data_IF_055909660451
#
_entry.id   IF_055909660451
#
_cell.length_a   1.000
_cell.length_b   1.000
_cell.length_c   1.000
_cell.angle_alpha   90.00
_cell.angle_beta   90.00
_cell.angle_gamma   90.00
#
_symmetry.space_group_name_H-M   'P 1'
#
loop_
_entity.id
_entity.type
_entity.pdbx_description
1 polymer ?
#
# COMPACT_ATOMS: atom_id res chain seq x y z
N UNK A 1 -28.66 4.32 -6.14
CA UNK A 1 -27.88 3.27 -5.94
C UNK A 1 -26.78 3.55 -7.57
N UNK A 2 -25.95 4.92 -7.57
CA UNK A 2 -25.26 5.03 -8.64
C UNK A 2 -24.26 4.13 -8.98
N UNK A 3 -24.40 3.02 -10.24
CA UNK A 3 -23.47 2.36 -10.68
C UNK A 3 -22.64 3.19 -11.12
N UNK A 4 -21.11 2.71 -10.18
CA UNK A 4 -19.31 4.00 -10.67
C UNK A 4 -19.65 3.02 -11.73
N UNK A 5 -19.65 3.72 -13.11
CA UNK A 5 -18.83 3.16 -14.39
C UNK A 5 -17.30 3.45 -13.77
N UNK A 6 -16.76 2.10 -13.74
CA UNK A 6 -15.33 2.19 -14.06
C UNK A 6 -14.67 2.38 -15.23
N UNK A 7 -13.82 3.48 -15.47
CA UNK A 7 -12.48 3.49 -16.28
C UNK A 7 -11.92 1.90 -17.03
N UNK A 8 -12.01 1.65 -18.18
CA UNK A 8 -11.35 0.30 -18.29
C UNK A 8 -10.01 0.44 -18.14
N UNK A 9 -9.69 1.32 -18.02
CA UNK A 9 -8.01 1.10 -17.24
C UNK A 9 -7.97 0.69 -15.93
N UNK A 10 -9.54 1.56 -14.66
CA UNK A 10 -9.22 0.64 -13.73
C UNK A 10 -9.43 -0.89 -13.55
N UNK A 11 -10.36 -1.37 -14.47
CA UNK A 11 -10.65 -2.73 -14.11
C UNK A 11 -9.84 -3.37 -14.63
N UNK A 12 -8.44 -3.09 -15.77
CA UNK A 12 -7.44 -3.69 -15.77
C UNK A 12 -7.10 -3.99 -15.03
N UNK A 13 -6.51 -2.80 -14.48
CA UNK A 13 -5.23 -2.70 -13.55
C UNK A 13 -6.28 -3.35 -12.24
N UNK A 14 -7.40 -3.31 -11.80
CA UNK A 14 -8.11 -4.58 -11.21
C UNK A 14 -7.64 -5.71 -11.07
N UNK A 15 -7.71 -6.36 -12.28
CA UNK A 15 -7.65 -7.67 -12.72
C UNK A 15 -5.92 -8.32 -12.59
N UNK A 16 -5.17 -7.57 -13.13
CA UNK A 16 -3.91 -7.62 -12.82
C UNK A 16 -3.75 -7.96 -11.41
N UNK A 17 -4.22 -7.15 -10.43
CA UNK A 17 -4.04 -7.45 -9.30
C UNK A 17 -4.82 -8.66 -9.05
N UNK A 18 -6.16 -8.99 -9.28
CA UNK A 18 -6.55 -9.95 -8.63
C UNK A 18 -6.40 -11.06 -8.92
N UNK A 19 -5.90 -11.31 -9.96
CA UNK A 19 -4.71 -12.56 -10.39
C UNK A 19 -3.74 -12.87 -9.32
N UNK A 20 -2.96 -11.35 -9.30
CA UNK A 20 -1.52 -11.98 -8.46
C UNK A 20 -2.01 -12.11 -6.79
N UNK A 21 -3.28 -11.60 -6.35
CA UNK A 21 -3.49 -11.75 -5.15
C UNK A 21 -4.44 -13.38 -5.02
N UNK A 22 -5.37 -13.99 -6.19
CA UNK A 22 -5.71 -15.16 -6.05
C UNK A 22 -4.15 -16.13 -6.05
N UNK A 23 -3.14 -16.28 -6.23
CA UNK A 23 -1.88 -16.69 -6.40
C UNK A 23 -0.87 -16.56 -5.01
N UNK A 24 -1.49 -15.07 -4.33
CA UNK A 24 -0.57 -14.95 -3.41
C UNK A 24 -0.78 -15.88 -2.23
N UNK A 25 -0.07 -16.36 -1.39
CA UNK A 25 0.43 -17.48 -0.25
C UNK A 25 1.06 -16.20 0.93
N UNK A 26 0.18 -15.73 1.79
CA UNK A 26 0.96 -15.26 3.05
C UNK A 26 1.29 -13.52 2.40
N UNK A 27 2.52 -13.16 3.27
CA UNK A 27 3.10 -11.47 2.85
C UNK A 27 3.38 -11.67 1.15
N UNK A 28 2.46 -10.38 1.10
CA UNK A 28 2.71 -9.80 -0.43
C UNK A 28 2.98 -8.18 -0.23
N UNK A 29 4.25 -7.49 -0.97
CA UNK A 29 4.28 -6.31 -0.91
C UNK A 29 3.77 -5.37 -2.60
N UNK A 30 3.01 -4.37 -2.31
CA UNK A 30 2.37 -4.12 -3.66
C UNK A 30 2.78 -2.83 -3.43
N UNK A 31 3.27 -2.04 -4.55
CA UNK A 31 3.68 -0.39 -4.62
C UNK A 31 2.65 -0.43 -5.84
N UNK A 32 1.82 0.90 -5.53
CA UNK A 32 0.75 2.13 -6.64
C UNK A 32 1.96 3.19 -6.61
N UNK A 33 2.00 3.78 -7.96
CA UNK A 33 2.60 5.07 -7.91
C UNK A 33 1.71 6.47 -8.59
N UNK A 34 0.90 6.81 -7.96
CA UNK A 34 -0.10 7.58 -8.75
C UNK A 34 -0.60 8.84 -7.91
N UNK A 35 -0.90 10.03 -8.33
CA UNK A 35 -1.55 11.58 -7.90
C UNK A 35 -3.10 11.70 -8.71
N UNK A 36 -3.38 10.34 -9.06
CA UNK A 36 -5.24 10.23 -9.09
C UNK A 36 -5.49 10.07 -8.12
N UNK A 37 -6.02 10.61 -7.26
CA UNK A 37 -6.71 10.47 -5.98
C UNK A 37 -8.29 9.55 -6.37
N UNK A 38 -8.88 9.84 -7.26
CA UNK A 38 -9.94 9.12 -7.93
C UNK A 38 -9.85 8.07 -8.13
N UNK A 39 -8.82 7.39 -9.10
CA UNK A 39 -8.46 6.71 -9.70
C UNK A 39 -8.18 5.16 -8.74
N UNK A 40 -6.90 6.08 -7.63
CA UNK A 40 -6.68 5.34 -6.43
C UNK A 40 -8.16 4.76 -5.84
N UNK A 41 -8.79 5.50 -4.93
CA UNK A 41 -10.05 5.45 -4.57
C UNK A 41 -10.93 4.09 -4.92
N UNK A 42 -11.50 4.60 -6.46
CA UNK A 42 -11.94 3.22 -7.20
C UNK A 42 -11.16 1.79 -6.91
N UNK A 43 -9.92 1.55 -7.13
CA UNK A 43 -8.97 0.75 -6.99
C UNK A 43 -9.08 0.41 -5.84
N UNK A 44 -9.03 0.89 -4.45
CA UNK A 44 -8.66 0.83 -3.12
C UNK A 44 -10.80 0.03 -2.65
N UNK A 45 -11.37 0.55 -3.22
CA UNK A 45 -13.05 0.57 -3.21
C UNK A 45 -12.99 -1.22 -3.70
N UNK A 46 -12.33 -1.58 -4.74
CA UNK A 46 -12.35 -2.96 -5.55
C UNK A 46 -11.90 -4.07 -4.60
N UNK A 47 -10.50 -3.48 -3.76
CA UNK A 47 -9.56 -4.54 -3.07
C UNK A 47 -10.43 -4.55 -2.23
N UNK A 48 -11.10 -3.62 -1.26
CA UNK A 48 -11.67 -3.72 -0.05
C UNK A 48 -12.64 -4.32 -0.10
N UNK A 49 -13.99 -4.81 -1.29
CA UNK A 49 -14.55 -5.93 -1.70
C UNK A 49 -14.65 -7.08 -1.83
N UNK A 50 -13.07 -7.27 -2.77
CA UNK A 50 -12.46 -8.58 -2.84
C UNK A 50 -12.12 -9.01 -1.27
N UNK A 51 -11.72 -8.28 -0.60
CA UNK A 51 -11.35 -8.82 1.07
C UNK A 51 -12.60 -9.43 1.75
N UNK A 52 -13.76 -8.08 1.45
CA UNK A 52 -14.85 -8.08 2.42
C UNK A 52 -15.68 -9.73 1.88
N UNK A 53 -15.41 -10.16 0.77
CA UNK A 53 -15.98 -11.10 -0.08
C UNK A 53 -15.39 -12.71 0.61
N UNK A 54 -14.42 -12.36 1.16
CA UNK A 54 -13.42 -13.08 1.76
C UNK A 54 -13.26 -13.61 3.39
N UNK A 55 -14.87 -13.04 4.26
CA UNK A 55 -14.47 -12.41 5.39
C UNK A 55 -13.60 -11.46 6.07
N UNK A 56 -12.71 -10.65 4.94
CA UNK A 56 -11.73 -10.25 5.98
C UNK A 56 -11.67 -8.62 5.27
N UNK A 57 -11.00 -8.18 6.41
CA UNK A 57 -11.28 -6.05 6.57
C UNK A 57 -9.93 -5.85 5.63
N UNK A 58 -9.99 -4.70 5.19
CA UNK A 58 -8.76 -4.12 4.05
C UNK A 58 -8.60 -3.19 5.26
N UNK A 59 -7.49 -3.19 6.39
CA UNK A 59 -7.33 -1.74 7.24
C UNK A 59 -6.79 -0.91 6.17
N UNK A 60 -7.14 0.27 6.85
CA UNK A 60 -6.59 1.17 5.63
C UNK A 60 -5.99 2.66 6.98
N UNK A 61 -4.51 2.66 6.23
CA UNK A 61 -3.44 3.76 7.19
C UNK A 61 -3.45 4.71 6.39
N UNK A 62 -4.12 6.36 7.11
CA UNK A 62 -3.59 8.07 5.74
C UNK A 62 -2.71 7.75 6.67
N UNK A 63 -1.77 8.94 5.94
CA UNK A 63 -1.03 9.88 6.11
C UNK A 63 -2.12 11.22 7.24
N UNK A 64 -1.69 11.09 8.59
CA UNK A 64 -1.83 12.07 9.66
C UNK A 64 -0.71 13.57 9.68
N UNK A 65 -1.06 14.39 9.48
CA UNK A 65 -0.13 15.06 10.40
C UNK A 65 0.05 15.44 11.43
N UNK A 66 0.35 14.85 12.35
CA UNK A 66 0.41 14.41 13.96
C UNK A 66 2.10 14.00 14.20
N UNK A 67 2.55 14.48 15.60
CA UNK A 67 3.38 13.75 16.11
C UNK A 67 3.66 12.18 15.96
N UNK A 68 2.94 11.68 16.52
CA UNK A 68 2.61 10.44 16.71
C UNK A 68 2.58 9.06 15.86
N UNK A 69 2.11 9.94 14.54
CA UNK A 69 1.78 9.41 13.36
C UNK A 69 2.34 8.21 13.23
N UNK A 70 3.63 8.35 12.72
CA UNK A 70 5.16 7.46 12.41
C UNK A 70 4.96 6.12 13.44
N UNK A 71 4.78 5.97 14.38
CA UNK A 71 5.32 5.12 15.70
C UNK A 71 4.16 4.67 15.56
N UNK A 72 2.57 4.79 15.44
CA UNK A 72 1.35 4.31 15.44
C UNK A 72 1.21 3.53 13.84
N UNK A 73 2.14 4.08 12.64
CA UNK A 73 1.73 3.06 11.92
C UNK A 73 2.85 2.42 11.41
N UNK A 74 4.39 2.47 12.21
CA UNK A 74 5.03 1.64 12.54
C UNK A 74 4.49 0.37 13.51
N UNK A 75 4.18 0.73 14.20
CA UNK A 75 3.25 -0.28 15.52
C UNK A 75 2.24 -1.24 14.65
N UNK A 76 1.76 -0.68 13.92
CA UNK A 76 0.38 -0.97 13.20
C UNK A 76 1.40 -2.13 11.57
N UNK A 77 2.58 -1.96 11.35
CA UNK A 77 2.39 -2.30 10.12
C UNK A 77 3.65 -3.68 10.63
N UNK A 78 4.28 -3.75 11.75
CA UNK A 78 5.04 -4.45 12.25
C UNK A 78 4.72 -4.58 13.88
N UNK A 79 3.64 -4.88 13.94
CA UNK A 79 3.22 -5.75 15.38
C UNK A 79 3.95 -6.76 16.22
N UNK A 80 3.91 -6.51 17.07
CA UNK A 80 4.79 -7.71 18.25
C UNK A 80 4.03 -8.73 17.81
N UNK A 81 2.90 -9.25 17.16
CA UNK A 81 2.40 -10.62 16.73
C UNK A 81 1.80 -10.38 15.49
N UNK A 82 1.99 -11.72 15.09
CA UNK A 82 1.77 -11.90 13.30
C UNK A 82 0.09 -11.16 13.23
N UNK A 83 -0.25 -10.43 12.44
CA UNK A 83 -1.52 -9.82 12.07
C UNK A 83 -1.67 -10.33 10.72
N UNK A 84 -3.06 -10.79 10.50
CA UNK A 84 -3.62 -11.61 8.95
C UNK A 84 -4.66 -10.56 8.57
N UNK A 85 -4.24 -9.32 8.46
CA UNK A 85 -5.37 -8.60 7.96
C UNK A 85 -4.68 -7.77 6.55
N UNK A 86 -5.02 -8.03 5.89
CA UNK A 86 -4.80 -6.34 4.63
C UNK A 86 -4.50 -4.91 4.91
N UNK A 87 -3.37 -4.66 4.09
CA UNK A 87 -3.30 -2.86 4.79
C UNK A 87 -2.88 -2.25 3.08
N UNK A 88 -3.87 -1.10 3.81
CA UNK A 88 -3.64 -0.03 2.57
C UNK A 88 -3.36 1.16 3.18
N UNK A 89 -1.95 1.22 3.25
CA UNK A 89 -1.38 2.67 3.42
C UNK A 89 -1.41 3.65 2.50
N UNK A 90 -1.98 4.61 2.59
CA UNK A 90 -1.98 5.27 1.84
C UNK A 90 -1.52 6.80 1.87
N UNK A 91 -0.22 7.85 0.87
CA UNK A 91 0.68 8.28 1.77
C UNK A 91 0.49 9.41 -0.01
N UNK A 92 -0.26 9.14 -0.45
CA UNK A 92 -0.49 10.18 -1.96
C UNK A 92 -1.36 11.46 -1.90
N UNK A 93 -2.10 11.89 -0.29
CA UNK A 93 -2.68 12.74 -0.51
C UNK A 93 -2.41 14.23 -0.20
N UNK A 94 -1.14 14.25 0.32
CA UNK A 94 -0.59 15.11 1.11
C UNK A 94 0.80 15.57 0.34
N UNK A 95 0.84 16.40 -0.39
CA UNK A 95 1.72 16.85 -0.79
C UNK A 95 3.25 18.06 -0.19
N UNK A 96 3.16 18.08 0.98
CA UNK A 96 3.46 18.90 1.79
C UNK A 96 5.21 18.45 1.92
N UNK A 97 6.16 19.07 2.03
CA UNK A 97 7.94 18.48 2.33
C UNK A 97 7.27 17.53 3.47
N UNK A 98 6.81 18.26 4.76
CA UNK A 98 6.59 17.29 5.94
C UNK A 98 6.00 16.27 5.47
N UNK A 99 4.99 16.09 4.82
CA UNK A 99 4.64 14.65 4.50
C UNK A 99 5.55 14.40 3.74
N UNK A 100 6.39 14.55 2.38
CA UNK A 100 7.13 14.20 1.48
C UNK A 100 8.17 13.46 2.70
N UNK A 101 8.73 14.04 3.34
CA UNK A 101 9.17 13.68 4.60
C UNK A 101 9.33 13.02 5.40
N UNK A 102 7.75 13.00 6.05
CA UNK A 102 7.48 11.83 6.48
C UNK A 102 7.26 10.16 6.12
N UNK A 103 7.12 10.30 4.78
CA UNK A 103 6.98 9.01 3.70
C UNK A 103 8.06 8.54 3.54
N UNK A 104 9.65 8.89 3.60
CA UNK A 104 10.69 9.04 3.00
C UNK A 104 11.16 8.34 4.17
N UNK A 105 11.19 8.64 5.30
CA UNK A 105 11.54 8.41 6.83
C UNK A 105 10.73 6.53 6.93
N UNK A 106 9.46 6.88 6.97
CA UNK A 106 8.74 5.39 6.96
C UNK A 106 9.51 4.48 5.80
N UNK A 107 9.33 4.05 4.61
CA UNK A 107 10.24 3.95 3.59
C UNK A 107 11.16 3.20 4.48
N UNK A 108 12.43 4.28 4.55
CA UNK A 108 13.34 3.88 5.09
C UNK A 108 13.47 2.89 6.49
N UNK A 109 12.55 3.49 7.47
CA UNK A 109 12.43 2.47 8.41
C UNK A 109 11.55 0.85 8.15
N UNK A 110 11.00 0.88 7.11
CA UNK A 110 10.43 -0.40 6.56
C UNK A 110 11.78 -1.29 6.40
N UNK A 111 12.37 -0.16 5.23
CA UNK A 111 13.48 -0.87 4.39
C UNK A 111 14.07 -1.71 5.70
N UNK A 112 14.87 -1.12 6.78
CA UNK A 112 15.48 -1.67 7.66
C UNK A 112 15.04 -2.67 8.13
N UNK A 113 13.94 -3.28 8.52
CA UNK A 113 12.71 -3.81 9.18
C UNK A 113 11.94 -4.95 7.95
N UNK A 114 12.73 -5.06 6.70
CA UNK A 114 11.85 -5.86 6.02
C UNK A 114 11.49 -6.91 6.32
N UNK A 115 12.69 -7.96 7.20
CA UNK A 115 12.16 -9.34 7.39
C UNK A 115 11.48 -9.18 8.39
N UNK A 116 11.22 -8.76 9.28
CA UNK A 116 10.08 -8.41 10.36
C UNK A 116 9.35 -8.19 9.82
N UNK A 117 8.75 -7.53 8.72
CA UNK A 117 7.37 -7.03 7.87
C UNK A 117 7.39 -8.72 7.27
N UNK A 118 8.02 -9.15 6.49
CA UNK A 118 7.85 -10.60 5.58
C UNK A 118 7.13 -11.38 6.73
N UNK A 119 8.09 -11.53 7.69
CA UNK A 119 7.34 -12.53 9.08
C UNK A 119 6.41 -12.48 9.53
N UNK A 120 6.39 -11.32 10.13
CA UNK A 120 5.25 -11.17 10.72
C UNK A 120 3.30 -10.07 10.24
N UNK A 121 3.46 -9.91 8.62
CA UNK A 121 2.44 -9.84 7.93
C UNK A 121 2.26 -10.93 7.29
N UNK A 122 1.02 -11.60 7.34
CA UNK A 122 1.01 -12.70 6.66
C UNK A 122 -0.26 -12.62 5.41
N UNK A 123 -0.28 -10.95 4.72
CA UNK A 123 -1.24 -10.62 3.83
C UNK A 123 -1.00 -9.63 3.14
N UNK A 124 -1.20 -9.12 2.29
CA UNK A 124 -0.63 -8.28 1.33
C UNK A 124 -0.66 -6.90 1.83
N UNK A 125 0.79 -6.01 2.30
CA UNK A 125 0.74 -4.88 2.43
C UNK A 125 0.59 -3.67 0.90
N UNK A 126 -0.38 -3.07 0.47
CA UNK A 126 -0.72 -1.83 -0.33
C UNK A 126 0.04 -0.74 0.13
N UNK A 127 1.28 -0.33 -0.38
CA UNK A 127 1.87 1.26 -0.19
C UNK A 127 1.35 1.96 -1.43
N UNK A 128 0.95 3.43 -1.45
CA UNK A 128 0.48 4.31 -2.34
C UNK A 128 1.12 5.37 -2.39
N UNK A 129 2.11 5.87 -2.90
CA UNK A 129 2.59 7.21 -3.19
C UNK A 129 2.23 7.78 -4.18
N UNK A 130 3.46 9.26 -4.26
CA UNK A 130 3.26 9.80 -5.37
C UNK A 130 3.78 9.45 -6.01
N UNK A 131 3.57 9.82 -7.58
CA UNK A 131 4.28 9.20 -8.49
C UNK A 131 5.67 9.37 -9.50
N UNK A 132 6.61 10.90 -8.16
CA UNK A 132 7.66 11.02 -8.40
C UNK A 132 8.64 10.09 -7.52
N UNK A 133 7.83 9.32 -6.39
CA UNK A 133 8.41 8.54 -5.19
C UNK A 133 8.74 7.26 -6.40
N UNK A 134 8.43 6.75 -7.43
CA UNK A 134 8.85 5.58 -8.01
C UNK A 134 10.27 5.42 -8.40
N UNK A 135 11.34 6.63 -8.42
CA UNK A 135 12.64 6.45 -8.58
C UNK A 135 13.03 6.37 -6.76
N UNK A 136 12.49 7.10 -5.82
CA UNK A 136 13.21 7.01 -4.80
C UNK A 136 12.99 6.15 -3.89
N UNK A 137 12.22 5.11 -4.13
CA UNK A 137 11.81 3.72 -3.74
C UNK A 137 12.73 3.10 -4.50
N UNK A 138 13.24 2.98 -5.37
CA UNK A 138 13.75 2.33 -6.13
C UNK A 138 15.22 2.65 -5.58
N UNK A 139 15.58 3.42 -5.54
CA UNK A 139 17.32 4.05 -4.99
C UNK A 139 17.57 3.86 -3.31
N UNK A 140 16.27 4.36 -2.44
CA UNK A 140 16.85 4.62 -1.29
C UNK A 140 16.24 3.59 -0.05
N UNK A 141 15.90 2.45 -1.03
CA UNK A 141 15.07 1.20 -0.06
C UNK A 141 15.16 0.31 -1.39
N UNK A 142 16.10 -0.36 -1.56
CA UNK A 142 16.66 -1.32 -2.14
C UNK A 142 16.23 -2.45 -1.73
N UNK A 143 16.45 -2.76 -0.67
CA UNK A 143 15.55 -3.92 0.13
C UNK A 143 14.20 -4.20 0.17
N UNK A 144 13.58 -3.22 0.59
CA UNK A 144 11.80 -3.04 0.46
C UNK A 144 11.68 -3.29 -0.82
N UNK A 145 12.29 -2.51 -2.25
CA UNK A 145 12.12 -2.55 -3.19
C UNK A 145 11.96 -4.19 -4.04
N UNK A 146 13.22 -4.79 -3.37
CA UNK A 146 13.51 -6.02 -3.95
C UNK A 146 12.75 -7.25 -3.51
N UNK A 147 11.70 -6.86 -2.56
CA UNK A 147 10.64 -8.15 -1.95
C UNK A 147 9.27 -7.58 -1.99
N UNK A 148 9.55 -6.41 -3.47
CA UNK A 148 7.56 -6.22 -3.85
C UNK A 148 7.34 -7.29 -4.65
N UNK A 149 6.28 -7.37 -4.85
CA UNK A 149 5.52 -8.59 -5.46
C UNK A 149 5.07 -8.37 -6.68
N UNK A 150 4.89 -6.09 -6.86
CA UNK A 150 3.75 -5.73 -7.89
C UNK A 150 4.35 -4.25 -7.76
N UNK A 151 4.66 -3.83 -8.73
CA UNK A 151 4.40 -2.46 -8.66
C UNK A 151 4.50 -1.18 -10.17
N UNK A 152 3.31 -0.88 -9.72
CA UNK A 152 2.53 -0.09 -11.02
C UNK A 152 2.26 1.21 -10.93
N UNK A 153 2.66 1.97 -12.04
CA UNK A 153 2.09 3.42 -12.24
C UNK A 153 0.71 3.10 -12.77
N UNK A 154 -0.13 4.52 -11.85
CA UNK A 154 -1.44 4.60 -12.45
C UNK A 154 -1.82 6.10 -12.75
N UNK A 155 -2.44 6.14 -13.59
CA UNK A 155 -2.75 8.06 -14.08
C UNK A 155 -4.26 8.14 -13.86
#
# INVERSE_FOLDING_TARGET
>A
MNATHLTPEVEQRWLELRQHLDWSEGFSLVFYFSDNLATMEKLRQRVEKYYLGRSTKLKIINYERRDDWMERTLKSLLPRKSINEPIWLELNRDDSELAQNSYSQLMLRLNERRDQLRRDLNQTLFIILPFHYLAVCRESVPDLWGVRALSEVIE
#
